data_IF_951140323073
#
_entry.id   IF_951140323073
#
_cell.length_a   1.000
_cell.length_b   1.000
_cell.length_c   1.000
_cell.angle_alpha   90.00
_cell.angle_beta   90.00
_cell.angle_gamma   90.00
#
_symmetry.space_group_name_H-M   'P 1'
#
loop_
_entity.id
_entity.type
_entity.pdbx_description
1 polymer ?
#
# COMPACT_ATOMS: atom_id res chain seq x y z
N UNK A 1 -12.06 21.11 -34.56
CA UNK A 1 -11.86 21.20 -33.21
C UNK A 1 -10.58 20.97 -32.80
N UNK A 2 -9.57 21.50 -32.77
CA UNK A 2 -8.22 20.78 -32.19
C UNK A 2 -8.75 20.27 -31.04
N UNK A 3 -8.06 18.80 -31.35
CA UNK A 3 -7.85 17.87 -29.93
C UNK A 3 -7.05 18.48 -28.89
N UNK A 4 -8.09 18.85 -27.55
CA UNK A 4 -7.96 19.41 -26.22
C UNK A 4 -6.52 17.60 -25.80
N UNK A 5 -5.81 18.74 -25.81
CA UNK A 5 -4.59 17.44 -25.16
C UNK A 5 -5.30 17.49 -23.55
N UNK A 6 -5.97 16.05 -23.35
CA UNK A 6 -6.60 15.70 -22.10
C UNK A 6 -4.88 15.64 -20.95
N UNK A 7 -5.17 16.57 -20.53
CA UNK A 7 -4.12 16.34 -19.55
C UNK A 7 -4.27 15.10 -18.29
N UNK A 8 -2.92 14.46 -17.67
CA UNK A 8 -2.66 13.19 -17.78
C UNK A 8 -2.57 13.46 -15.94
N UNK A 9 -3.78 12.68 -15.32
CA UNK A 9 -3.31 13.01 -13.64
C UNK A 9 -3.04 11.68 -13.42
N UNK A 10 -1.41 11.64 -12.55
CA UNK A 10 -1.06 10.29 -11.64
C UNK A 10 -1.94 11.09 -10.64
N UNK A 11 -2.43 9.90 -9.59
CA UNK A 11 -3.02 10.35 -8.31
C UNK A 11 -2.51 9.39 -7.47
N UNK A 12 -2.52 9.60 -6.48
CA UNK A 12 -2.02 8.59 -4.95
C UNK A 12 -3.26 8.33 -4.24
N UNK A 13 -3.48 6.81 -3.93
CA UNK A 13 -4.65 6.35 -3.61
C UNK A 13 -3.90 5.70 -2.25
N UNK A 14 -4.48 4.33 -2.23
CA UNK A 14 -4.43 3.58 -1.41
C UNK A 14 -4.46 2.10 -1.16
N UNK A 15 -4.25 0.77 -0.82
CA UNK A 15 -4.88 -0.21 -0.80
C UNK A 15 -5.71 -0.28 0.44
N UNK A 16 -5.75 0.83 1.16
CA UNK A 16 -6.65 0.66 2.30
C UNK A 16 -8.47 0.55 1.72
N UNK A 17 -8.44 0.99 0.51
CA UNK A 17 -9.69 0.83 -0.44
C UNK A 17 -10.38 -1.26 -0.30
N UNK A 18 -9.21 -1.99 -0.26
CA UNK A 18 -9.81 -3.39 -0.42
C UNK A 18 -9.92 -3.54 1.27
N UNK A 19 -9.64 -2.92 2.07
CA UNK A 19 -9.98 -3.19 3.26
C UNK A 19 -11.19 -3.83 3.99
N UNK A 20 -10.89 -5.23 4.47
CA UNK A 20 -12.12 -5.96 5.33
C UNK A 20 -12.00 -5.71 6.51
N UNK A 21 -13.14 -6.15 7.40
CA UNK A 21 -13.10 -6.34 8.61
C UNK A 21 -12.54 -7.14 9.08
N UNK A 22 -11.38 -7.76 8.96
CA UNK A 22 -10.79 -9.21 9.55
C UNK A 22 -10.19 -9.27 11.26
N UNK A 23 -9.94 -7.75 11.62
CA UNK A 23 -9.70 -7.25 12.69
C UNK A 23 -8.25 -8.36 13.58
N UNK A 24 -7.40 -8.48 12.35
CA UNK A 24 -6.54 -9.56 12.68
C UNK A 24 -7.12 -11.10 13.29
N UNK A 25 -7.75 -11.49 12.71
CA UNK A 25 -8.41 -12.66 13.21
C UNK A 25 -8.34 -14.16 12.27
N UNK A 26 -8.07 -13.82 11.28
CA UNK A 26 -8.19 -14.47 10.24
C UNK A 26 -7.85 -13.86 9.30
N UNK A 27 -6.81 -14.85 7.89
CA UNK A 27 -6.78 -14.24 6.31
C UNK A 27 -8.12 -13.75 5.62
N UNK A 28 -7.72 -12.95 4.70
CA UNK A 28 -8.79 -12.95 3.62
C UNK A 28 -8.75 -13.61 2.72
N UNK A 29 -9.81 -14.41 2.20
CA UNK A 29 -9.63 -15.70 1.06
C UNK A 29 -9.54 -15.02 -0.47
N UNK A 30 -9.72 -13.15 -0.77
CA UNK A 30 -9.99 -12.34 -1.81
C UNK A 30 -8.61 -12.22 -2.10
N UNK A 31 -8.50 -12.45 -3.21
CA UNK A 31 -7.46 -11.70 -3.87
C UNK A 31 -7.52 -10.70 -4.73
N UNK A 32 -7.59 -9.40 -4.88
CA UNK A 32 -7.94 -8.70 -5.28
C UNK A 32 -6.53 -8.16 -6.77
N UNK A 33 -7.29 -8.69 -8.33
CA UNK A 33 -6.15 -8.23 -9.30
C UNK A 33 -6.65 -6.80 -10.15
N UNK A 34 -5.87 -5.96 -10.19
CA UNK A 34 -5.88 -4.44 -10.62
C UNK A 34 -5.83 -4.77 -12.43
N UNK A 35 -6.23 -5.90 -12.96
CA UNK A 35 -6.69 -5.94 -13.87
C UNK A 35 -8.00 -6.62 -14.51
N UNK A 36 -8.95 -7.18 -13.36
CA UNK A 36 -10.25 -7.05 -13.14
C UNK A 36 -11.29 -5.71 -12.57
N UNK A 37 -10.87 -4.93 -13.41
CA UNK A 37 -12.11 -3.76 -13.64
C UNK A 37 -12.99 -4.27 -12.70
N UNK A 38 -14.33 -4.83 -13.16
CA UNK A 38 -15.12 -5.50 -12.45
C UNK A 38 -15.65 -5.65 -11.14
N UNK A 39 -13.76 -6.48 -10.34
CA UNK A 39 -13.50 -6.23 -8.92
C UNK A 39 -14.04 -5.19 -8.48
N UNK A 40 -12.77 -4.25 -9.24
CA UNK A 40 -12.56 -2.91 -8.45
C UNK A 40 -13.72 -1.88 -8.40
N UNK A 41 -14.85 -1.73 -9.51
CA UNK A 41 -15.77 -1.34 -9.09
C UNK A 41 -17.29 -1.89 -8.32
N UNK A 42 -16.63 -3.41 -8.22
CA UNK A 42 -17.74 -4.07 -6.77
C UNK A 42 -17.17 -3.81 -5.83
N UNK A 43 -16.43 -3.23 -5.81
CA UNK A 43 -15.98 -2.21 -4.26
C UNK A 43 -17.14 -1.22 -3.68
N UNK A 44 -17.49 -1.09 -2.73
CA UNK A 44 -18.37 -0.44 -1.72
C UNK A 44 -18.28 1.00 -2.06
N UNK A 45 -19.15 1.85 -2.35
CA UNK A 45 -18.72 3.61 -2.51
C UNK A 45 -18.44 4.13 -1.19
N UNK A 46 -18.94 3.41 0.03
CA UNK A 46 -18.15 3.77 1.72
C UNK A 46 -16.93 3.07 2.01
N UNK A 47 -15.92 2.44 1.13
CA UNK A 47 -14.73 2.28 1.38
C UNK A 47 -14.10 2.90 1.40
N UNK A 48 -12.51 2.18 2.62
CA UNK A 48 -11.63 3.89 2.75
C UNK A 48 -10.93 4.53 1.28
N UNK A 49 -11.08 5.38 1.01
CA UNK A 49 -10.52 6.42 -0.14
C UNK A 49 -11.37 6.48 -1.39
N UNK A 50 -12.66 5.41 -1.52
CA UNK A 50 -13.11 5.34 -2.60
C UNK A 50 -14.20 6.20 -3.01
N UNK A 51 -14.70 7.22 -2.27
CA UNK A 51 -15.09 8.34 -2.60
C UNK A 51 -14.76 9.40 -3.40
N UNK A 52 -13.08 9.48 -2.90
CA UNK A 52 -12.36 10.38 -3.90
C UNK A 52 -11.72 9.45 -5.27
N UNK A 53 -11.37 8.33 -4.95
CA UNK A 53 -11.58 7.64 -6.34
C UNK A 53 -12.49 7.82 -7.38
N UNK A 54 -14.04 7.40 -7.16
CA UNK A 54 -14.99 7.54 -7.87
C UNK A 54 -15.08 9.00 -8.37
N UNK A 55 -14.56 10.04 -7.89
CA UNK A 55 -14.54 11.08 -8.37
C UNK A 55 -13.58 11.58 -9.65
N UNK A 56 -12.55 10.90 -9.12
CA UNK A 56 -11.76 11.22 -10.00
C UNK A 56 -12.37 10.15 -11.64
N UNK A 57 -12.61 9.32 -11.61
CA UNK A 57 -12.81 8.34 -12.75
C UNK A 57 -13.83 8.90 -12.81
N UNK A 58 -14.90 9.93 -12.33
CA UNK A 58 -16.36 10.46 -12.80
C UNK A 58 -15.27 11.20 -14.06
N UNK A 59 -14.50 12.39 -13.00
CA UNK A 59 -13.99 13.42 -14.07
C UNK A 59 -13.33 13.01 -15.61
N UNK A 60 -12.53 11.86 -15.40
CA UNK A 60 -12.24 10.95 -16.49
C UNK A 60 -12.97 10.67 -17.63
N UNK A 61 -14.51 10.04 -17.37
CA UNK A 61 -15.67 9.84 -17.65
C UNK A 61 -16.20 11.08 -18.55
N UNK A 62 -15.95 12.05 -18.22
CA UNK A 62 -16.92 13.58 -18.44
C UNK A 62 -15.55 14.14 -19.31
N UNK A 63 -13.98 13.48 -19.53
CA UNK A 63 -13.56 13.67 -20.33
C UNK A 63 -12.53 14.94 -19.94
N UNK A 64 -12.47 15.46 -18.83
CA UNK A 64 -11.84 16.65 -18.01
C UNK A 64 -10.14 15.74 -18.32
N UNK A 65 -9.58 14.66 -17.78
CA UNK A 65 -8.72 14.10 -17.21
C UNK A 65 -8.33 12.69 -18.19
N UNK A 66 -7.44 12.70 -18.16
CA UNK A 66 -6.43 11.14 -18.01
C UNK A 66 -6.27 10.47 -16.48
N UNK A 67 -7.11 9.77 -15.81
CA UNK A 67 -6.97 9.61 -14.48
C UNK A 67 -6.28 7.85 -14.15
N UNK A 68 -5.02 8.23 -13.86
CA UNK A 68 -4.57 6.90 -12.94
C UNK A 68 -3.64 7.03 -11.88
N UNK A 69 -4.76 6.35 -11.12
CA UNK A 69 -4.79 5.71 -9.64
C UNK A 69 -3.49 4.89 -8.77
N UNK A 70 -2.71 5.31 -8.20
CA UNK A 70 -1.62 4.04 -7.70
C UNK A 70 -2.35 3.57 -6.19
N UNK A 71 -2.83 2.60 -5.88
CA UNK A 71 -2.63 2.12 -4.77
C UNK A 71 -1.93 1.47 -4.33
N UNK A 72 -0.85 1.70 -3.42
CA UNK A 72 0.31 1.04 -2.92
C UNK A 72 -0.45 0.65 -1.69
N UNK A 73 0.86 -0.58 -1.48
CA UNK A 73 0.56 -1.61 -0.23
C UNK A 73 0.98 -0.84 0.54
N UNK A 74 1.38 -1.23 2.31
CA UNK A 74 1.90 -0.88 2.98
C UNK A 74 3.56 -0.36 2.67
N UNK A 75 3.94 0.98 2.84
CA UNK A 75 5.20 1.47 2.32
C UNK A 75 5.90 1.33 3.03
N UNK A 76 7.16 0.83 3.24
CA UNK A 76 8.30 0.54 4.11
C UNK A 76 9.51 1.10 3.56
N UNK A 77 10.49 1.17 3.97
CA UNK A 77 11.70 1.59 4.47
C UNK A 77 11.77 3.16 5.06
N UNK A 78 12.98 3.35 5.25
CA UNK A 78 13.55 5.03 5.23
C UNK A 78 14.21 5.67 4.42
N UNK A 79 13.20 6.79 4.46
CA UNK A 79 13.92 7.43 3.04
C UNK A 79 15.12 8.55 3.26
N UNK A 80 16.25 8.56 2.45
CA UNK A 80 17.38 8.99 2.87
C UNK A 80 17.97 9.94 1.39
N UNK A 81 17.38 10.97 1.21
CA UNK A 81 17.35 12.02 0.20
C UNK A 81 18.07 12.97 0.37
N UNK A 82 18.25 13.97 -0.81
CA UNK A 82 18.51 15.47 -0.16
C UNK A 82 17.20 16.47 0.51
N UNK A 83 16.00 15.65 0.32
CA UNK A 83 14.55 16.64 0.64
C UNK A 83 14.41 16.40 2.27
N UNK A 84 14.89 14.83 2.41
CA UNK A 84 15.13 14.45 4.07
C UNK A 84 15.77 15.02 4.43
N UNK A 85 17.08 15.93 3.71
CA UNK A 85 18.48 16.04 4.74
C UNK A 85 18.02 17.36 4.77
N UNK A 86 16.91 18.17 3.90
CA UNK A 86 16.68 19.55 4.31
C UNK A 86 15.50 19.62 5.11
N UNK A 87 14.94 18.28 5.61
CA UNK A 87 13.77 18.63 6.85
C UNK A 87 12.70 18.80 5.95
N UNK A 88 12.41 18.66 4.55
CA UNK A 88 11.03 19.38 4.17
C UNK A 88 10.34 17.58 3.71
N UNK A 89 11.28 16.84 3.51
CA UNK A 89 10.22 15.15 3.35
C UNK A 89 10.67 14.71 4.84
N UNK A 90 9.13 13.58 5.38
CA UNK A 90 9.42 12.92 6.07
C UNK A 90 9.78 11.59 5.78
N UNK A 91 11.06 11.23 6.75
CA UNK A 91 11.87 10.12 5.85
C UNK A 91 10.81 8.67 6.38
N UNK A 92 10.01 8.46 7.72
CA UNK A 92 9.52 7.30 8.00
C UNK A 92 7.72 7.37 7.07
N UNK A 93 7.29 5.86 7.25
CA UNK A 93 6.08 5.92 6.90
C UNK A 93 5.27 5.70 8.16
N UNK A 94 3.94 5.10 8.17
CA UNK A 94 2.95 5.40 9.34
C UNK A 94 2.60 4.08 9.74
N UNK A 95 2.66 3.09 9.11
CA UNK A 95 2.04 1.96 10.21
C UNK A 95 3.26 1.00 10.54
N UNK A 96 3.72 0.56 10.17
CA UNK A 96 5.15 -0.21 11.16
C UNK A 96 5.47 1.11 11.84
N UNK A 97 6.08 2.07 11.88
CA UNK A 97 6.62 3.45 13.10
C UNK A 97 5.94 3.42 13.88
N UNK A 98 4.28 3.43 13.64
CA UNK A 98 3.17 3.52 14.65
C UNK A 98 3.32 2.32 15.71
N UNK A 99 3.28 1.00 15.20
CA UNK A 99 3.39 0.27 15.83
C UNK A 99 4.49 -0.24 16.53
N UNK A 100 5.36 0.48 16.13
CA UNK A 100 6.91 0.26 17.04
C UNK A 100 7.06 0.99 18.51
N UNK A 101 6.51 2.27 18.24
CA UNK A 101 5.87 3.65 19.21
C UNK A 101 5.23 3.02 19.92
N UNK A 102 3.77 2.40 19.55
CA UNK A 102 2.89 1.90 20.86
C UNK A 102 3.66 0.44 21.26
N UNK A 103 4.56 -0.12 20.76
CA UNK A 103 5.20 -1.30 21.18
C UNK A 103 6.09 -1.17 22.38
N UNK A 104 6.76 -0.09 22.09
CA UNK A 104 7.96 0.52 23.02
C UNK A 104 7.47 1.24 23.86
N UNK A 105 6.22 2.17 23.91
CA UNK A 105 5.66 2.54 25.04
C UNK A 105 5.07 1.96 26.28
N UNK A 106 4.40 0.67 25.53
CA UNK A 106 3.73 -0.37 26.47
C UNK A 106 5.36 -1.62 26.77
N UNK A 107 6.14 -1.32 26.66
CA UNK A 107 7.08 -2.12 26.67
C UNK A 107 6.94 -3.55 26.53
N UNK A 108 6.41 -4.02 25.39
CA UNK A 108 5.22 -5.12 24.98
C UNK A 108 5.70 -4.96 23.59
N UNK A 109 5.47 -5.96 22.57
CA UNK A 109 5.23 -5.73 21.32
C UNK A 109 3.33 -6.11 20.82
N UNK A 110 2.83 -5.36 20.32
CA UNK A 110 1.78 -5.22 20.26
C UNK A 110 1.27 -5.83 19.02
N UNK A 111 0.21 -6.55 18.93
CA UNK A 111 -0.52 -7.09 17.81
C UNK A 111 -1.89 -6.54 17.50
N UNK A 112 -2.96 -6.47 17.00
CA UNK A 112 -3.76 -6.36 16.94
C UNK A 112 -4.92 -7.59 16.69
N UNK A 113 -5.97 -8.17 17.58
CA UNK A 113 -6.32 -9.98 17.36
C UNK A 113 -5.04 -10.78 17.35
N UNK A 114 -5.14 -11.81 16.63
CA UNK A 114 -4.21 -12.97 16.06
C UNK A 114 -3.24 -12.53 15.56
N UNK A 115 -2.57 -11.12 14.83
CA UNK A 115 -2.28 -10.69 13.67
C UNK A 115 -1.78 -11.70 12.72
N UNK A 116 -2.91 -12.73 12.45
CA UNK A 116 -3.25 -13.58 11.08
C UNK A 116 -3.71 -12.35 9.83
N UNK A 117 -3.60 -11.41 10.29
CA UNK A 117 -4.04 -10.14 8.39
C UNK A 117 -2.90 -10.10 7.58
N UNK A 118 -3.08 -10.72 6.44
CA UNK A 118 -1.89 -10.44 5.64
C UNK A 118 -2.36 -9.20 4.85
N UNK A 119 -1.47 -8.68 4.35
CA UNK A 119 -1.35 -7.12 3.97
C UNK A 119 -0.34 -6.75 2.56
N UNK A 120 -0.29 -6.24 1.25
CA UNK A 120 0.57 -6.04 0.17
C UNK A 120 1.56 -5.17 1.12
N UNK A 121 2.90 -5.20 0.44
CA UNK A 121 3.70 -4.39 0.98
C UNK A 121 4.64 -3.83 0.07
N UNK A 122 5.17 -3.10 -0.26
CA UNK A 122 6.22 -2.39 -1.02
C UNK A 122 7.08 -1.49 -0.20
N UNK A 123 8.67 -1.36 -1.17
CA UNK A 123 9.93 -0.66 -0.77
C UNK A 123 9.56 0.85 -1.13
N UNK A 124 10.00 1.90 -0.58
CA UNK A 124 9.53 3.30 -1.13
C UNK A 124 10.32 3.57 -2.03
N UNK A 125 11.32 3.10 -2.80
CA UNK A 125 12.33 2.95 -3.80
C UNK A 125 11.62 2.73 -4.93
N UNK A 126 10.74 1.14 -4.79
CA UNK A 126 10.01 0.47 -5.93
C UNK A 126 8.68 1.05 -5.83
N UNK A 127 8.00 1.70 -5.27
CA UNK A 127 6.74 2.60 -5.49
C UNK A 127 6.94 3.69 -6.01
N UNK A 128 8.05 4.33 -5.62
CA UNK A 128 8.82 5.22 -6.68
C UNK A 128 9.21 5.35 -7.72
N UNK A 129 10.00 3.77 -8.16
CA UNK A 129 9.94 3.80 -9.46
C UNK A 129 8.84 3.31 -10.78
N UNK A 130 7.98 2.97 -10.02
CA UNK A 130 6.68 2.61 -10.09
C UNK A 130 5.79 3.70 -10.88
N UNK A 131 5.88 5.09 -9.52
CA UNK A 131 5.59 6.40 -10.49
C UNK A 131 6.22 6.93 -11.18
N UNK A 132 7.19 6.71 -11.28
CA UNK A 132 8.28 7.63 -12.68
C UNK A 132 7.99 6.12 -13.95
N UNK A 133 8.31 5.06 -13.79
CA UNK A 133 7.56 4.22 -15.20
C UNK A 133 6.34 4.40 -15.75
N UNK A 134 5.23 4.85 -15.11
CA UNK A 134 4.16 5.14 -14.85
C UNK A 134 4.03 6.40 -15.86
N UNK A 135 4.46 7.45 -15.32
CA UNK A 135 4.29 8.74 -15.67
C UNK A 135 5.15 8.88 -17.01
N UNK A 136 6.65 8.31 -17.14
CA UNK A 136 7.43 8.19 -18.42
C UNK A 136 6.30 7.60 -19.77
N UNK A 137 5.78 6.44 -19.13
CA UNK A 137 4.87 5.83 -20.33
C UNK A 137 3.46 6.57 -20.77
N UNK A 138 2.69 7.22 -19.40
CA UNK A 138 1.92 8.01 -19.74
C UNK A 138 2.48 9.15 -21.36
N UNK A 139 3.45 9.79 -20.38
CA UNK A 139 4.09 11.02 -21.22
C UNK A 139 4.31 10.02 -22.92
N UNK A 140 4.51 8.90 -22.94
CA UNK A 140 5.76 8.88 -24.06
C UNK A 140 4.67 7.67 -24.90
N UNK A 141 3.66 6.51 -24.51
CA UNK A 141 2.64 5.73 -24.90
C UNK A 141 1.52 6.20 -24.23
N UNK A 142 0.59 7.26 -24.59
CA UNK A 142 -1.06 7.47 -23.87
C UNK A 142 -1.45 6.63 -23.97
N UNK A 143 -1.60 5.66 -25.13
CA UNK A 143 -3.12 5.02 -25.76
C UNK A 143 -2.88 3.30 -25.15
N UNK A 144 -1.77 3.49 -24.44
CA UNK A 144 -1.24 1.65 -24.12
C UNK A 144 -1.41 2.12 -22.31
N UNK A 145 -2.00 2.45 -21.64
CA UNK A 145 -1.81 2.82 -20.13
C UNK A 145 -3.09 2.93 -20.08
N UNK A 146 -4.22 1.96 -19.41
CA UNK A 146 -5.41 2.31 -19.28
C UNK A 146 -5.40 3.46 -18.22
N UNK A 147 -6.74 3.90 -18.16
CA UNK A 147 -7.20 5.08 -17.14
C UNK A 147 -8.82 5.32 -16.94
N UNK A 148 -9.01 5.66 -16.07
CA UNK A 148 -10.56 6.33 -15.70
C UNK A 148 -10.88 4.93 -14.76
N UNK A 149 -11.73 3.75 -15.20
CA UNK A 149 -12.55 2.61 -14.70
C UNK A 149 -11.11 1.53 -15.05
N UNK A 150 -10.36 1.42 -15.81
CA UNK A 150 -9.11 0.73 -15.87
C UNK A 150 -7.35 1.06 -15.68
N UNK A 151 -7.98 2.32 -14.95
CA UNK A 151 -6.78 3.20 -14.14
C UNK A 151 -5.99 2.82 -12.98
N UNK A 152 -6.42 1.64 -12.37
CA UNK A 152 -6.05 1.24 -10.99
C UNK A 152 -4.62 0.52 -10.85
N UNK A 153 -3.77 0.86 -10.28
CA UNK A 153 -2.44 0.41 -10.18
C UNK A 153 -2.28 -0.26 -9.16
N UNK A 154 -1.56 -1.35 -8.75
CA UNK A 154 -1.49 -1.79 -7.63
C UNK A 154 0.32 -1.42 -7.07
N UNK A 155 0.85 -1.15 -6.35
CA UNK A 155 1.89 -0.90 -5.82
C UNK A 155 2.62 -1.99 -4.93
N UNK A 156 3.01 -3.33 -5.11
CA UNK A 156 3.73 -3.90 -4.00
C UNK A 156 4.41 -5.02 -4.60
N UNK A 157 5.49 -5.44 -4.07
CA UNK A 157 6.25 -6.22 -3.96
C UNK A 157 7.14 -7.27 -3.44
N UNK A 158 5.44 -8.01 -2.43
CA UNK A 158 5.90 -8.16 -1.22
C UNK A 158 4.36 -8.31 -0.49
N UNK A 159 4.60 -9.29 0.27
CA UNK A 159 3.34 -9.59 1.42
C UNK A 159 3.72 -9.68 3.21
N UNK A 160 3.04 -9.24 4.18
CA UNK A 160 3.36 -9.76 5.73
C UNK A 160 2.05 -9.61 6.01
N UNK A 161 2.23 -10.99 7.53
CA UNK A 161 1.20 -10.95 8.43
C UNK A 161 1.24 -9.91 9.41
N UNK A 162 0.39 -9.11 10.03
CA UNK A 162 1.09 -8.52 10.97
C UNK A 162 1.37 -9.14 12.11
N UNK A 163 1.41 -10.08 12.44
CA UNK A 163 1.98 -11.30 13.16
C UNK A 163 3.19 -11.34 13.28
N UNK A 164 4.24 -11.61 11.75
CA UNK A 164 5.45 -11.76 11.90
C UNK A 164 5.99 -10.30 12.22
N UNK A 165 5.52 -9.04 11.36
CA UNK A 165 6.19 -7.88 12.38
C UNK A 165 6.11 -7.84 13.42
N UNK A 166 5.26 -7.83 14.25
CA UNK A 166 4.82 -8.05 15.70
C UNK A 166 5.54 -8.75 16.48
N UNK A 167 6.18 -10.38 16.31
CA UNK A 167 7.30 -10.85 16.49
C UNK A 167 8.71 -10.03 16.28
N UNK A 168 8.98 -10.16 15.32
CA UNK A 168 10.23 -9.18 15.09
C UNK A 168 10.25 -8.05 15.94
N UNK A 169 9.60 -7.30 16.37
CA UNK A 169 9.73 -6.32 16.93
C UNK A 169 9.40 -6.47 18.23
N UNK A 170 9.23 -7.96 18.90
CA UNK A 170 8.90 -8.41 19.85
C UNK A 170 10.37 -9.09 20.16
N UNK A 171 11.17 -9.54 19.01
CA UNK A 171 12.77 -9.99 19.00
C UNK A 171 13.55 -9.20 19.77
N UNK A 172 13.41 -7.97 18.71
CA UNK A 172 14.15 -6.87 19.31
C UNK A 172 13.74 -6.12 20.39
N UNK A 173 12.86 -5.79 20.90
CA UNK A 173 12.72 -5.34 22.47
C UNK A 173 12.98 -5.98 23.05
N UNK A 174 13.15 -8.17 23.02
CA UNK A 174 13.41 -8.31 24.40
C UNK A 174 14.99 -8.61 24.43
N UNK A 175 15.47 -8.34 22.87
CA UNK A 175 17.33 -8.70 22.78
C UNK A 175 17.80 -7.11 23.30
N UNK A 176 16.75 -6.07 23.38
CA UNK A 176 17.30 -4.60 24.03
C UNK A 176 16.90 -4.79 25.88
N UNK A 177 16.66 -5.88 26.01
CA UNK A 177 16.42 -5.80 27.28
C UNK A 177 14.78 -5.15 28.05
N UNK A 178 14.14 -4.46 26.77
CA UNK A 178 13.02 -3.42 26.99
C UNK A 178 11.65 -4.54 27.38
N UNK A 179 11.67 -5.51 26.74
CA UNK A 179 10.66 -6.58 27.27
C UNK A 179 10.82 -7.69 28.10
N UNK A 180 10.12 -8.34 28.31
CA UNK A 180 10.40 -9.85 29.63
C UNK A 180 10.24 -10.66 28.74
N UNK A 181 9.38 -10.54 27.30
CA UNK A 181 9.29 -12.12 26.25
C UNK A 181 9.73 -11.41 25.05
N UNK A 182 9.77 -12.33 24.52
CA UNK A 182 9.87 -12.34 22.67
C UNK A 182 8.73 -12.85 21.64
N UNK A 183 7.79 -12.39 22.37
CA UNK A 183 6.66 -12.90 22.13
C UNK A 183 5.99 -11.70 22.03
N UNK A 184 4.85 -11.35 20.92
CA UNK A 184 3.86 -10.05 20.82
C UNK A 184 2.51 -10.24 21.67
N UNK A 185 1.77 -9.59 22.06
CA UNK A 185 0.31 -9.62 22.46
C UNK A 185 -0.57 -8.67 21.80
N UNK A 186 -1.78 -9.02 21.97
CA UNK A 186 -2.95 -8.62 21.28
C UNK A 186 -3.11 -7.41 21.95
N UNK A 187 -3.11 -5.95 21.44
CA UNK A 187 -3.53 -4.82 22.35
C UNK A 187 -4.97 -4.81 22.82
N UNK A 188 -5.22 -4.30 23.72
CA UNK A 188 -6.28 -4.29 24.88
C UNK A 188 -6.92 -3.15 23.69
N UNK A 189 -8.77 -2.99 24.29
CA UNK A 189 -8.94 -1.71 23.61
C UNK A 189 -9.19 -0.58 23.99
N UNK A 190 -8.66 -0.13 24.63
CA UNK A 190 -8.38 0.56 25.81
C UNK A 190 -6.84 1.49 25.09
N UNK A 191 -6.10 0.15 24.74
CA UNK A 191 -4.94 0.91 24.03
C UNK A 191 -4.61 1.15 22.36
N UNK A 192 -5.67 0.43 21.77
CA UNK A 192 -5.93 0.50 20.48
C UNK A 192 -6.69 1.95 20.08
N UNK A 193 -8.13 2.31 21.93
CA UNK A 193 -8.21 3.77 21.16
C UNK A 193 -7.01 5.04 21.70
N UNK A 194 -6.52 4.35 22.31
CA UNK A 194 -5.20 5.49 23.33
C UNK A 194 -3.99 5.80 21.64
N UNK A 195 -3.88 4.68 21.06
CA UNK A 195 -2.60 5.12 20.13
C UNK A 195 -3.14 5.01 18.53
N UNK A 196 -4.31 4.45 18.27
CA UNK A 196 -5.22 5.27 17.10
C UNK A 196 -6.50 5.69 17.20
N UNK A 197 -7.10 6.07 18.50
CA UNK A 197 -8.25 7.05 18.39
C UNK A 197 -9.61 6.19 17.91
N UNK A 198 -9.14 4.87 17.77
CA UNK A 198 -10.57 3.89 17.56
C UNK A 198 -10.11 2.53 17.68
N UNK A 199 -11.17 1.46 18.28
CA UNK A 199 -11.06 -0.13 18.90
C UNK A 199 -11.17 -0.58 17.60
N UNK A 200 -11.23 -0.41 16.14
CA UNK A 200 -11.28 -0.95 14.78
C UNK A 200 -9.90 0.56 14.06
N UNK A 201 -8.57 -0.11 14.35
CA UNK A 201 -7.01 0.82 13.81
C UNK A 201 -7.43 0.23 12.35
N UNK A 202 -6.84 1.04 11.40
CA UNK A 202 -6.87 0.73 10.15
C UNK A 202 -5.81 -0.06 9.86
N UNK A 203 -4.80 -0.56 10.47
CA UNK A 203 -3.88 -1.51 10.47
C UNK A 203 -4.63 -3.01 10.76
N UNK A 204 -6.15 -2.83 11.03
CA UNK A 204 -6.96 -3.94 11.53
C UNK A 204 -7.19 -4.69 9.93
N UNK A 205 -7.22 -4.51 8.86
CA UNK A 205 -7.79 -4.58 8.02
C UNK A 205 -7.21 -5.93 7.04
N UNK A 206 -8.12 -6.86 6.35
CA UNK A 206 -7.13 -7.07 5.48
C UNK A 206 -7.01 -7.50 4.20
N UNK A 207 -5.87 -7.17 3.14
CA UNK A 207 -5.98 -6.95 1.50
C UNK A 207 -4.85 -8.16 0.99
N UNK A 208 -5.21 -8.85 0.36
CA UNK A 208 -4.81 -9.36 -0.28
C UNK A 208 -4.36 -9.21 -1.79
N UNK A 209 -3.44 -8.95 -2.81
CA UNK A 209 -3.40 -8.68 -4.38
C UNK A 209 -2.73 -9.08 -5.54
N UNK A 210 -2.99 -9.25 -6.10
CA UNK A 210 -2.04 -9.15 -7.50
C UNK A 210 -2.10 -7.82 -8.27
N UNK A 211 -0.68 -7.71 -8.86
CA UNK A 211 -0.45 -6.61 -9.64
C UNK A 211 -0.26 -6.82 -11.18
N UNK A 212 -0.66 -6.22 -11.62
CA UNK A 212 -0.15 -5.78 -13.45
C UNK A 212 1.46 -6.23 -13.17
N UNK A 213 2.14 -4.94 -12.40
CA UNK A 213 3.41 -5.29 -12.33
C UNK A 213 4.04 -6.29 -12.09
N UNK A 214 3.36 -7.67 -11.61
CA UNK A 214 4.44 -8.30 -10.92
C UNK A 214 4.52 -10.01 -12.37
N UNK A 215 3.55 -9.58 -12.95
CA UNK A 215 2.72 -10.37 -14.13
C UNK A 215 3.37 -9.53 -15.45
N UNK A 216 3.90 -8.52 -15.40
CA UNK A 216 4.58 -8.03 -17.02
C UNK A 216 5.97 -7.61 -16.33
N UNK A 217 6.72 -8.34 -16.25
CA UNK A 217 7.85 -8.28 -16.01
C UNK A 217 8.44 -8.23 -18.21
N UNK A 218 7.77 -7.72 -18.66
CA UNK A 218 7.07 -7.57 -19.98
C UNK A 218 7.13 -5.84 -20.32
N UNK A 219 7.52 -4.73 -19.48
CA UNK A 219 8.14 -4.02 -19.65
C UNK A 219 9.14 -3.86 -20.07
N UNK A 220 9.56 -4.14 -21.71
CA UNK A 220 10.98 -4.61 -22.26
C UNK A 220 11.51 -3.11 -22.05
N UNK A 221 12.96 -3.31 -21.18
CA UNK A 221 13.73 -2.35 -21.61
C UNK A 221 13.93 -2.31 -23.30
N UNK A 222 14.81 -1.01 -23.38
CA UNK A 222 14.47 -0.29 -24.96
C UNK A 222 15.44 -1.00 -25.66
N UNK A 223 16.04 -2.31 -25.39
CA UNK A 223 17.05 -2.63 -26.13
C UNK A 223 16.26 -4.63 -25.83
N UNK A 224 15.06 -4.61 -25.32
CA UNK A 224 14.70 -6.05 -25.79
C UNK A 224 14.93 -7.43 -25.00
N UNK A 225 15.85 -7.06 -24.15
CA UNK A 225 16.01 -7.76 -22.88
C UNK A 225 15.51 -8.38 -21.49
N UNK A 226 15.44 -9.54 -21.29
CA UNK A 226 14.01 -9.37 -19.92
C UNK A 226 15.57 -9.49 -19.00
N UNK A 227 15.12 -8.91 -17.71
CA UNK A 227 15.88 -8.55 -16.26
C UNK A 227 15.71 -9.75 -15.67
N UNK A 228 16.52 -10.97 -15.36
CA UNK A 228 16.76 -12.13 -14.38
C UNK A 228 17.22 -11.28 -13.29
N UNK A 229 15.55 -11.31 -12.40
CA UNK A 229 15.72 -11.09 -10.59
C UNK A 229 15.52 -12.74 -10.37
N UNK A 230 17.01 -12.96 -9.72
CA UNK A 230 16.84 -13.96 -8.86
C UNK A 230 16.19 -13.60 -7.64
N UNK A 231 15.08 -14.07 -6.98
CA UNK A 231 14.95 -13.91 -5.71
C UNK A 231 15.46 -14.81 -4.73
N UNK A 232 15.94 -13.98 -3.54
CA UNK A 232 16.96 -14.50 -2.96
C UNK A 232 16.18 -14.42 -1.33
#
# INVERSE_FOLDING_TARGET
MSECHKSPILFIGGTGVLATEAKGMFPSTTIYDDQDVEQIEGLPDNAPHRHVDLTIVQADQQGYVRAHIVLPGTIWGIASNPLVAAGIQNPYSQQIPGLIRASLDRKQAGMVGKGLAIWPDVNIEDVANLYMKLFDTIMTKQDTVGHGREGFYFGENGEHTWYSISKEIASVLFQEGISQSDEPTSFSKEELIQYWGSEIPRMQAIVMVATRVAVQTDLFLSDGSQLKVQAT
#
